data_IF_444585818800
#
_entry.id   IF_444585818800
#
_cell.length_a   1.000
_cell.length_b   1.000
_cell.length_c   1.000
_cell.angle_alpha   90.00
_cell.angle_beta   90.00
_cell.angle_gamma   90.00
#
_symmetry.space_group_name_H-M   'P 1'
#
loop_
_entity.id
_entity.type
_entity.pdbx_description
1 polymer ?
#
# COMPACT_ATOMS: atom_id res chain seq x y z
N UNK A 1 -14.86 14.00 -11.89
CA UNK A 1 -13.38 13.82 -12.57
C UNK A 1 -13.91 13.05 -13.79
N UNK A 2 -13.93 11.54 -13.52
CA UNK A 2 -14.33 10.99 -14.15
C UNK A 2 -15.22 11.47 -15.75
N UNK A 3 -16.45 11.71 -15.42
CA UNK A 3 -17.15 12.23 -16.33
C UNK A 3 -17.06 13.54 -16.80
N UNK A 4 -15.80 14.55 -15.87
CA UNK A 4 -15.48 15.80 -16.65
C UNK A 4 -14.45 15.49 -17.73
N UNK A 5 -13.83 14.18 -18.09
CA UNK A 5 -13.46 13.42 -19.30
C UNK A 5 -13.91 12.97 -20.06
N UNK A 6 -15.50 12.84 -19.95
CA UNK A 6 -16.58 12.14 -20.88
C UNK A 6 -16.62 10.93 -20.64
N UNK A 7 -16.03 10.11 -19.50
CA UNK A 7 -15.96 8.98 -18.89
C UNK A 7 -17.60 8.20 -18.10
N UNK A 8 -17.52 6.91 -18.36
CA UNK A 8 -18.37 6.97 -17.48
C UNK A 8 -18.22 5.97 -15.79
N UNK A 9 -18.59 6.05 -15.01
CA UNK A 9 -18.74 5.51 -13.72
C UNK A 9 -19.37 3.87 -13.59
N UNK A 10 -19.06 2.83 -13.37
CA UNK A 10 -19.73 2.00 -13.25
C UNK A 10 -19.94 1.49 -11.57
N UNK A 11 -20.87 1.76 -10.86
CA UNK A 11 -21.01 1.60 -9.64
C UNK A 11 -21.03 0.02 -9.19
N UNK A 12 -20.49 -0.58 -7.74
CA UNK A 12 -20.80 -1.53 -7.51
C UNK A 12 -21.11 -1.58 -6.02
N UNK A 13 -22.14 -1.72 -5.43
CA UNK A 13 -22.63 -1.81 -3.79
C UNK A 13 -21.91 -3.12 -3.44
N UNK A 14 -21.92 -4.05 -3.34
CA UNK A 14 -21.14 -5.00 -3.28
C UNK A 14 -20.12 -5.34 -3.85
N UNK A 15 -18.81 -6.06 -3.11
CA UNK A 15 -17.79 -7.00 -3.95
C UNK A 15 -18.53 -8.01 -4.09
N UNK A 16 -18.52 -8.28 -5.61
CA UNK A 16 -18.57 -9.59 -5.65
C UNK A 16 -17.50 -9.55 -7.11
N UNK A 17 -16.77 -10.79 -6.99
CA UNK A 17 -15.66 -10.89 -7.82
C UNK A 17 -16.08 -11.32 -9.42
N UNK A 18 -16.82 -12.14 -9.33
CA UNK A 18 -17.92 -12.49 -11.26
C UNK A 18 -18.58 -11.37 -11.40
N UNK A 19 -19.24 -10.53 -10.88
CA UNK A 19 -19.83 -9.56 -10.87
C UNK A 19 -18.67 -8.49 -11.79
N UNK A 20 -17.47 -8.03 -10.75
CA UNK A 20 -16.51 -7.20 -11.57
C UNK A 20 -16.27 -7.56 -12.53
N UNK A 21 -15.75 -9.03 -13.20
CA UNK A 21 -15.60 -9.67 -14.22
C UNK A 21 -16.33 -9.61 -15.85
N UNK A 22 -17.82 -9.78 -14.95
CA UNK A 22 -19.16 -9.23 -15.93
C UNK A 22 -19.33 -8.16 -16.36
N UNK A 23 -19.35 -7.39 -15.40
CA UNK A 23 -18.71 -5.67 -15.34
C UNK A 23 -18.02 -4.68 -16.66
N UNK A 24 -16.97 -5.46 -16.05
CA UNK A 24 -15.38 -5.24 -17.24
C UNK A 24 -15.63 -5.86 -18.49
N UNK A 25 -15.89 -6.94 -18.70
CA UNK A 25 -16.74 -7.61 -20.19
C UNK A 25 -18.27 -6.59 -21.00
N UNK A 26 -18.90 -6.56 -20.18
CA UNK A 26 -20.16 -5.79 -20.46
C UNK A 26 -19.67 -4.44 -21.32
N UNK A 27 -19.23 -3.76 -19.90
CA UNK A 27 -19.20 -2.13 -20.41
C UNK A 27 -17.64 -1.47 -20.80
N UNK A 28 -16.46 -2.63 -21.13
CA UNK A 28 -15.61 -1.94 -21.30
C UNK A 28 -14.57 -1.13 -20.38
N UNK A 29 -14.36 -2.14 -19.21
CA UNK A 29 -14.22 -0.99 -17.64
C UNK A 29 -12.97 -1.31 -18.27
N UNK A 30 -12.16 -0.03 -18.09
CA UNK A 30 -10.53 0.26 -18.27
C UNK A 30 -9.65 0.49 -17.17
N UNK A 31 -10.52 1.06 -16.14
CA UNK A 31 -9.91 1.71 -14.61
C UNK A 31 -10.91 1.14 -13.79
N UNK A 32 -10.33 0.48 -12.38
CA UNK A 32 -10.90 0.65 -11.26
C UNK A 32 -10.06 0.66 -10.14
N UNK A 33 -10.66 1.62 -8.95
CA UNK A 33 -10.56 1.44 -7.80
C UNK A 33 -10.60 0.49 -6.59
N UNK A 34 -9.76 -0.27 -6.34
CA UNK A 34 -9.87 -1.51 -5.22
C UNK A 34 -8.79 -1.58 -4.11
N UNK A 35 -9.02 -1.78 -2.67
CA UNK A 35 -8.02 -1.67 -1.52
C UNK A 35 -7.48 -3.12 -1.67
N UNK A 36 -6.70 -3.42 -0.90
CA UNK A 36 -5.45 -4.57 -1.15
C UNK A 36 -6.54 -5.63 -1.17
N UNK A 37 -7.58 -5.81 -0.15
CA UNK A 37 -8.55 -6.74 0.41
C UNK A 37 -9.04 -7.27 -1.32
N UNK A 38 -9.69 -6.36 -2.15
CA UNK A 38 -10.27 -6.43 -3.16
C UNK A 38 -8.99 -7.37 -4.41
N UNK A 39 -7.78 -6.72 -4.19
CA UNK A 39 -6.86 -7.76 -4.97
C UNK A 39 -6.81 -8.77 -4.77
N UNK A 40 -6.42 -9.05 -3.07
CA UNK A 40 -7.01 -9.89 -2.85
C UNK A 40 -8.24 -11.62 -3.29
N UNK A 41 -9.10 -11.16 -2.91
CA UNK A 41 -10.63 -11.30 -3.48
C UNK A 41 -10.57 -11.66 -5.01
N UNK A 42 -10.24 -11.04 -6.10
CA UNK A 42 -9.46 -11.73 -7.11
C UNK A 42 -8.96 -12.52 -7.37
N UNK A 43 -7.55 -12.10 -7.05
CA UNK A 43 -6.38 -13.44 -7.20
C UNK A 43 -7.28 -14.97 -6.45
N UNK A 44 -7.76 -14.82 -5.67
CA UNK A 44 -8.08 -16.23 -4.63
C UNK A 44 -9.16 -16.06 -5.20
N UNK A 45 -9.99 -15.73 -6.57
CA UNK A 45 -11.11 -16.34 -6.63
C UNK A 45 -11.14 -17.63 -7.36
N UNK A 46 -12.27 -18.51 -7.67
CA UNK A 46 -12.33 -19.54 -8.48
C UNK A 46 -12.33 -18.98 -10.03
N UNK A 47 -11.67 -20.23 -10.90
CA UNK A 47 -11.32 -19.86 -12.03
C UNK A 47 -13.35 -19.67 -12.71
N UNK A 48 -14.00 -20.34 -12.23
CA UNK A 48 -14.94 -20.46 -12.42
C UNK A 48 -15.98 -19.01 -12.97
N UNK A 49 -15.63 -17.76 -11.81
CA UNK A 49 -15.80 -16.64 -11.60
C UNK A 49 -15.22 -15.79 -11.96
N UNK A 50 -14.14 -16.14 -13.03
CA UNK A 50 -13.33 -15.10 -13.32
C UNK A 50 -13.60 -15.41 -14.98
N UNK A 51 -13.31 -14.03 -15.76
CA UNK A 51 -13.22 -14.37 -16.87
C UNK A 51 -11.74 -14.04 -18.17
N UNK A 52 -11.51 -14.29 -19.14
CA UNK A 52 -10.47 -14.01 -19.61
C UNK A 52 -10.38 -12.23 -20.01
N UNK A 53 -9.84 -11.16 -19.32
CA UNK A 53 -9.82 -9.86 -20.02
C UNK A 53 -9.83 -9.84 -21.63
N UNK A 54 -10.55 -9.10 -22.38
CA UNK A 54 -10.40 -8.56 -23.60
C UNK A 54 -9.14 -7.75 -24.04
N UNK A 55 -9.28 -6.58 -22.70
CA UNK A 55 -8.08 -5.99 -22.85
C UNK A 55 -7.59 -5.69 -21.54
N UNK A 56 -6.06 -4.34 -21.51
CA UNK A 56 -6.15 -4.36 -19.97
C UNK A 56 -6.89 -3.32 -19.76
N UNK A 57 -6.58 -3.99 -17.96
CA UNK A 57 -7.55 -2.97 -17.21
C UNK A 57 -6.63 -2.70 -15.99
N UNK A 58 -6.66 -1.04 -15.65
CA UNK A 58 -5.80 -0.58 -14.97
C UNK A 58 -6.20 -0.32 -13.40
N UNK A 59 -5.49 -0.89 -12.15
CA UNK A 59 -6.20 -0.61 -11.19
C UNK A 59 -5.76 0.22 -10.50
N UNK A 60 -6.42 1.19 -9.24
CA UNK A 60 -5.46 1.56 -8.92
C UNK A 60 -5.72 0.96 -7.60
N UNK A 61 -4.74 1.03 -6.71
CA UNK A 61 -4.87 0.42 -4.67
C UNK A 61 -3.77 1.06 -3.66
N UNK A 62 -4.78 1.73 -2.70
CA UNK A 62 -4.62 2.51 -1.73
C UNK A 62 -4.91 1.74 -0.43
N UNK A 63 -4.28 2.28 0.62
CA UNK A 63 -4.61 1.97 2.07
C UNK A 63 -3.84 1.30 2.80
N UNK A 64 -3.12 0.14 2.16
CA UNK A 64 -2.11 -0.50 3.25
C UNK A 64 -1.14 -1.02 1.96
N UNK A 65 -0.10 -1.38 2.51
CA UNK A 65 0.76 -1.95 1.05
C UNK A 65 0.09 -3.08 0.95
N UNK A 66 -0.11 -3.62 -0.58
CA UNK A 66 -0.11 -4.91 -1.08
C UNK A 66 0.92 -6.03 -0.89
N UNK A 67 0.92 -7.07 -0.57
CA UNK A 67 2.36 -8.36 -1.11
C UNK A 67 2.60 -8.13 -2.48
N UNK A 68 4.06 -8.01 -2.27
CA UNK A 68 4.43 -8.15 -4.23
C UNK A 68 3.96 -9.02 -4.59
N UNK A 69 3.67 -10.29 -4.36
CA UNK A 69 2.82 -11.67 -5.32
C UNK A 69 1.85 -11.45 -5.04
N UNK A 70 0.89 -10.00 -5.26
CA UNK A 70 -0.63 -10.04 -5.59
C UNK A 70 -0.23 -9.38 -6.72
N UNK A 71 0.58 -8.12 -7.36
CA UNK A 71 1.26 -7.58 -8.27
C UNK A 71 1.16 -8.64 -9.00
N UNK A 72 2.27 -9.89 -9.16
CA UNK A 72 2.43 -11.06 -10.01
C UNK A 72 0.80 -11.68 -11.08
N UNK A 73 0.00 -11.80 -9.32
CA UNK A 73 -0.91 -12.52 -9.44
C UNK A 73 -2.06 -11.92 -10.33
N UNK A 74 -2.34 -10.38 -10.26
CA UNK A 74 -3.15 -9.61 -10.32
C UNK A 74 -2.54 -9.58 -12.47
N UNK A 75 -1.23 -9.46 -12.59
CA UNK A 75 -0.28 -9.31 -13.61
C UNK A 75 -1.06 -10.49 -14.89
N UNK A 76 -0.95 -11.65 -14.00
CA UNK A 76 -1.57 -12.72 -14.64
C UNK A 76 -2.46 -13.00 -15.25
N UNK A 77 -3.70 -12.46 -14.58
CA UNK A 77 -4.76 -11.89 -15.04
C UNK A 77 -5.26 -11.39 -15.75
N UNK A 78 -4.60 -10.25 -16.15
CA UNK A 78 -4.71 -9.27 -17.40
C UNK A 78 -4.75 -7.86 -16.57
N UNK A 79 -4.89 -7.74 -15.65
CA UNK A 79 -4.38 -6.32 -14.53
C UNK A 79 -3.11 -5.73 -14.44
N UNK A 80 -3.24 -4.03 -14.68
CA UNK A 80 -1.91 -3.50 -14.56
C UNK A 80 -2.60 -2.99 -13.14
N UNK A 81 -1.87 -2.93 -11.89
CA UNK A 81 -1.97 -2.42 -10.99
C UNK A 81 -1.09 -1.32 -10.24
N UNK A 82 -1.41 -0.37 -10.04
CA UNK A 82 -0.57 1.00 -9.83
C UNK A 82 -1.05 1.35 -7.99
N UNK A 83 -0.06 1.42 -7.71
CA UNK A 83 0.19 1.45 -6.10
C UNK A 83 0.37 2.76 -5.59
N UNK A 84 -0.45 3.42 -5.38
CA UNK A 84 -0.62 4.98 -4.45
C UNK A 84 -1.01 5.49 -3.10
N UNK A 85 -0.49 6.08 -2.98
CA UNK A 85 -0.69 6.32 -1.36
C UNK A 85 -0.75 7.72 -0.93
N UNK A 86 -1.87 8.11 0.04
CA UNK A 86 -2.73 9.53 0.79
C UNK A 86 -3.20 8.82 1.83
N UNK A 87 -3.60 9.64 2.47
CA UNK A 87 -4.75 9.69 3.81
C UNK A 87 -5.44 10.75 3.29
N UNK A 88 -6.75 10.46 4.08
CA UNK A 88 -8.08 11.82 4.27
C UNK A 88 -7.66 13.20 4.72
N UNK A 89 -6.26 13.38 5.20
CA UNK A 89 -5.90 14.79 5.29
C UNK A 89 -5.42 15.52 4.81
N UNK A 90 -5.10 14.33 3.36
CA UNK A 90 -4.47 14.98 2.09
C UNK A 90 -5.26 15.16 0.78
N UNK A 91 -6.56 14.81 1.07
CA UNK A 91 -7.52 14.57 0.25
C UNK A 91 -7.77 13.70 -0.75
N UNK A 92 -7.43 12.74 -0.66
CA UNK A 92 -6.26 11.69 -1.30
C UNK A 92 -4.73 11.36 -1.47
N UNK A 93 -4.74 10.86 -2.89
CA UNK A 93 -3.23 10.05 -2.59
C UNK A 93 -2.01 11.39 -3.30
N UNK A 94 -1.24 11.44 -2.73
CA UNK A 94 -0.24 12.17 -2.90
C UNK A 94 1.30 11.70 -3.76
N UNK A 95 1.25 10.42 -3.40
CA UNK A 95 2.34 9.78 -4.45
C UNK A 95 1.72 8.73 -5.22
N UNK A 96 2.40 8.48 -5.88
CA UNK A 96 1.96 7.22 -6.97
C UNK A 96 3.52 6.25 -7.34
N UNK A 97 3.16 4.66 -7.52
CA UNK A 97 4.71 4.33 -8.07
C UNK A 97 4.38 4.00 -9.70
N UNK A 98 5.03 5.63 -9.86
CA UNK A 98 4.93 5.64 -11.24
C UNK A 98 6.35 4.38 -12.09
N UNK A 99 5.80 4.06 -12.87
CA UNK A 99 6.58 2.90 -13.91
C UNK A 99 7.63 4.02 -14.91
N UNK A 100 8.70 3.11 -14.40
CA UNK A 100 10.41 3.40 -15.77
C UNK A 100 10.33 2.59 -17.08
N UNK A 101 10.10 2.70 -17.86
CA UNK A 101 10.43 1.88 -18.99
C UNK A 101 11.78 1.26 -18.73
N UNK A 102 12.58 1.93 -18.31
CA UNK A 102 13.76 0.91 -18.46
C UNK A 102 14.10 -0.61 -16.85
N UNK A 103 12.83 -0.30 -16.01
CA UNK A 103 12.26 -1.27 -15.04
C UNK A 103 11.90 -2.61 -16.32
N UNK A 104 11.17 -2.61 -17.23
CA UNK A 104 10.92 -3.63 -18.04
C UNK A 104 11.48 -4.98 -17.87
N UNK A 105 13.56 -4.58 -18.02
CA UNK A 105 14.53 -5.23 -18.43
C UNK A 105 14.68 -6.08 -16.84
N UNK A 106 14.19 -5.47 -15.67
CA UNK A 106 14.38 -6.60 -14.43
C UNK A 106 14.11 -7.82 -14.41
N UNK A 107 14.60 -8.55 -13.71
CA UNK A 107 13.67 -9.78 -13.30
C UNK A 107 12.12 -9.85 -12.56
N UNK A 108 11.52 -10.59 -12.71
CA UNK A 108 9.98 -10.02 -12.70
C UNK A 108 9.47 -10.01 -11.18
N UNK A 109 10.61 -10.74 -10.11
CA UNK A 109 10.41 -10.45 -8.41
C UNK A 109 10.99 -9.08 -8.11
N UNK A 110 11.87 -8.37 -8.79
CA UNK A 110 12.79 -7.01 -8.54
C UNK A 110 11.50 -5.82 -8.88
N UNK A 111 10.86 -6.32 -10.30
CA UNK A 111 9.49 -5.25 -10.79
C UNK A 111 8.64 -5.70 -9.92
N UNK A 112 8.07 -6.35 -9.25
CA UNK A 112 6.95 -6.68 -8.63
C UNK A 112 7.67 -5.89 -6.82
N UNK A 113 8.85 -6.03 -6.52
CA UNK A 113 9.15 -5.27 -5.08
C UNK A 113 8.75 -3.98 -5.77
N UNK A 114 9.65 -3.41 -6.65
CA UNK A 114 9.15 -1.70 -7.28
C UNK A 114 7.58 -1.60 -6.97
N UNK A 115 6.76 -2.43 -7.81
CA UNK A 115 5.66 -2.50 -7.70
C UNK A 115 4.72 -1.97 -6.21
N UNK A 116 5.59 -2.43 -5.49
CA UNK A 116 4.90 -2.59 -4.28
C UNK A 116 5.32 -1.37 -3.31
N UNK A 117 5.74 -0.40 -3.69
CA UNK A 117 6.63 0.83 -3.48
C UNK A 117 5.20 1.89 -3.34
N UNK A 118 5.24 2.97 -2.33
CA UNK A 118 4.57 4.04 -2.83
C UNK A 118 4.69 4.74 -3.39
N UNK A 119 6.24 5.19 -4.43
CA UNK A 119 6.22 5.58 -5.26
C UNK A 119 6.88 6.99 -5.39
N UNK A 120 6.68 8.06 -6.10
CA UNK A 120 7.10 8.99 -6.35
C UNK A 120 6.27 9.92 -5.80
N UNK A 121 5.88 11.48 -5.81
CA UNK A 121 4.88 12.35 -5.65
C UNK A 121 4.12 13.14 -6.73
N UNK A 122 3.34 13.38 -6.62
CA UNK A 122 2.33 14.24 -7.14
C UNK A 122 2.44 15.31 -8.05
N UNK A 123 2.43 15.82 -9.15
CA UNK A 123 3.30 17.47 -9.55
C UNK A 123 2.55 18.40 -8.91
N UNK A 124 0.76 18.26 -8.54
CA UNK A 124 0.34 18.45 -7.78
C UNK A 124 0.42 19.15 -6.38
N UNK A 125 1.50 17.90 -5.72
CA UNK A 125 1.87 18.23 -4.22
C UNK A 125 3.15 18.96 -3.79
N UNK A 126 3.26 19.86 -3.39
CA UNK A 126 4.14 20.67 -3.14
C UNK A 126 5.63 19.73 -2.63
N UNK A 127 5.49 18.94 -1.72
CA UNK A 127 6.46 18.42 -0.88
C UNK A 127 5.90 16.68 -0.34
N UNK A 128 6.90 15.88 -0.77
CA UNK A 128 6.45 14.36 -0.06
C UNK A 128 8.47 13.88 0.50
N UNK A 129 8.39 14.00 1.44
CA UNK A 129 10.14 13.37 1.98
C UNK A 129 9.96 12.69 3.13
N UNK A 130 10.79 11.82 3.62
CA UNK A 130 11.00 11.65 4.43
C UNK A 130 12.06 12.15 5.28
N UNK A 131 11.45 12.36 6.61
CA UNK A 131 12.19 13.05 8.30
C UNK A 131 12.32 12.71 9.02
N UNK A 132 13.28 12.60 9.72
CA UNK A 132 13.44 12.19 11.31
C UNK A 132 12.68 13.55 11.94
N UNK A 133 11.00 12.61 12.48
CA UNK A 133 10.40 13.57 13.57
C UNK A 133 10.61 14.57 14.45
N UNK A 134 11.84 13.97 14.97
CA UNK A 134 12.17 15.41 16.32
C UNK A 134 13.34 16.56 15.70
N UNK A 135 13.83 16.02 14.58
CA UNK A 135 15.44 17.20 14.37
C UNK A 135 14.70 18.06 13.31
N UNK A 136 13.58 17.19 12.14
CA UNK A 136 12.78 18.18 11.16
C UNK A 136 13.96 17.70 10.11
N UNK A 137 15.04 16.82 9.83
CA UNK A 137 16.20 16.89 9.02
C UNK A 137 15.75 15.98 8.26
N UNK A 138 15.72 16.13 6.59
CA UNK A 138 15.91 14.61 5.87
C UNK A 138 16.42 13.36 6.36
N UNK A 139 16.59 12.35 5.63
CA UNK A 139 16.76 11.11 5.92
C UNK A 139 17.30 10.92 5.06
N UNK A 140 18.68 10.41 4.99
CA UNK A 140 19.25 9.31 3.31
C UNK A 140 18.85 9.13 2.35
N UNK A 141 18.79 9.06 1.37
CA UNK A 141 17.99 8.22 0.17
C UNK A 141 18.83 7.27 -0.17
N UNK A 142 19.23 6.33 1.30
CA UNK A 142 19.56 5.09 0.84
C UNK A 142 18.86 3.65 0.89
N UNK A 143 17.34 3.82 0.93
CA UNK A 143 16.27 2.56 1.03
C UNK A 143 16.53 2.19 2.33
N UNK A 144 17.34 2.42 3.34
CA UNK A 144 17.46 1.66 5.05
C UNK A 144 17.07 2.64 6.02
N UNK A 145 17.39 3.91 5.73
CA UNK A 145 17.15 4.65 7.41
C UNK A 145 16.07 5.45 7.06
N UNK A 146 15.11 4.82 8.00
CA UNK A 146 13.73 5.35 8.72
C UNK A 146 13.38 6.66 8.91
N UNK A 147 12.64 7.10 8.80
CA UNK A 147 11.90 8.74 9.09
C UNK A 147 10.49 8.57 8.63
N UNK A 148 9.81 9.51 9.05
CA UNK A 148 8.28 9.73 9.14
C UNK A 148 8.12 10.50 7.55
N UNK A 149 6.82 9.88 6.93
CA UNK A 149 6.10 10.72 6.14
C UNK A 149 6.27 12.38 6.21
N UNK A 150 6.92 13.16 5.80
CA UNK A 150 6.24 14.36 5.41
C UNK A 150 5.15 15.32 4.72
N UNK A 151 4.51 15.45 4.46
CA UNK A 151 3.87 16.20 3.40
C UNK A 151 3.76 17.62 3.41
N UNK A 152 3.62 18.34 2.59
CA UNK A 152 3.23 19.65 2.18
C UNK A 152 2.43 19.95 0.91
N UNK A 153 1.66 20.98 0.76
CA UNK A 153 0.93 21.12 -0.30
C UNK A 153 -0.61 21.92 0.05
N UNK A 154 -0.89 22.18 -0.88
CA UNK A 154 -2.52 22.92 -0.80
C UNK A 154 -3.63 21.75 -0.76
N UNK A 155 -3.29 19.88 -0.53
CA UNK A 155 -4.00 19.39 -0.87
C UNK A 155 -4.13 18.64 0.72
N UNK A 156 -3.13 19.14 1.79
CA UNK A 156 -2.77 19.07 2.80
C UNK A 156 -4.61 19.88 3.50
N UNK A 157 -5.00 19.01 4.27
CA UNK A 157 -5.93 19.64 5.43
C UNK A 157 -5.63 20.72 6.00
N UNK A 158 -7.02 21.72 6.28
CA UNK A 158 -6.38 22.80 7.73
C UNK A 158 -6.33 22.27 8.64
N UNK A 159 -7.02 21.38 8.96
CA UNK A 159 -6.59 20.46 11.05
C UNK A 159 -7.92 19.68 11.21
N UNK A 160 -7.76 19.41 12.54
CA UNK A 160 -9.08 18.37 13.44
C UNK A 160 -10.34 19.30 13.25
N UNK A 161 -11.20 18.74 12.73
CA UNK A 161 -12.24 19.47 13.75
C UNK A 161 -12.71 19.69 14.78
N UNK A 162 -12.45 20.90 15.57
CA UNK A 162 -12.40 21.11 16.79
C UNK A 162 -11.37 20.52 17.63
N UNK A 163 -10.13 20.36 17.07
CA UNK A 163 -8.98 19.74 18.02
C UNK A 163 -8.08 19.99 17.82
N UNK A 164 -7.62 21.58 18.29
CA UNK A 164 -6.67 22.85 17.94
C UNK A 164 -4.85 21.59 18.65
N UNK A 165 -4.92 20.90 19.33
CA UNK A 165 -3.48 20.38 20.06
C UNK A 165 -3.40 19.02 18.82
N UNK A 166 -4.44 18.14 18.53
CA UNK A 166 -4.58 17.05 17.48
C UNK A 166 -3.90 17.69 15.88
N UNK A 167 -4.32 19.44 15.84
CA UNK A 167 -3.66 19.75 14.60
C UNK A 167 -2.57 20.70 14.50
N UNK A 168 -1.91 20.67 15.69
CA UNK A 168 -0.52 21.29 15.81
C UNK A 168 0.39 20.87 15.96
N UNK A 169 -0.06 18.98 16.73
CA UNK A 169 0.85 18.04 16.59
C UNK A 169 0.99 17.20 15.17
N UNK A 170 0.16 17.93 14.36
CA UNK A 170 0.21 17.03 13.04
C UNK A 170 0.76 18.12 11.83
N UNK A 171 0.97 19.41 12.38
CA UNK A 171 1.52 20.32 11.39
C UNK A 171 2.43 21.14 12.30
N UNK A 172 3.21 20.30 12.62
CA UNK A 172 4.50 20.76 13.48
C UNK A 172 5.27 21.51 12.49
N UNK A 173 6.44 22.06 12.29
CA UNK A 173 7.59 22.53 11.78
C UNK A 173 7.11 22.68 10.16
N UNK A 174 5.64 23.49 9.63
CA UNK A 174 5.32 23.09 8.44
C UNK A 174 5.11 22.41 7.48
N UNK A 175 4.95 21.28 8.08
CA UNK A 175 4.70 19.89 7.48
C UNK A 175 3.61 18.97 8.24
N UNK A 176 3.13 18.40 7.41
CA UNK A 176 2.02 17.42 8.07
C UNK A 176 2.68 16.30 8.18
N UNK A 177 2.51 15.62 9.37
CA UNK A 177 2.84 14.33 10.14
C UNK A 177 2.01 13.27 10.02
N UNK A 178 2.54 12.43 8.98
CA UNK A 178 1.56 11.19 8.64
C UNK A 178 1.04 10.45 9.58
N UNK A 179 2.45 10.14 10.48
CA UNK A 179 2.50 8.83 10.92
C UNK A 179 2.68 7.53 10.73
N UNK A 180 2.86 7.92 9.51
CA UNK A 180 3.70 6.70 8.76
C UNK A 180 5.21 6.33 8.40
N UNK A 181 5.81 5.66 8.93
CA UNK A 181 7.68 5.20 8.71
C UNK A 181 7.81 4.87 7.07
N UNK A 182 9.22 5.49 6.94
CA UNK A 182 9.58 5.18 5.31
C UNK A 182 10.70 5.40 5.30
N UNK A 183 11.10 4.52 4.22
CA UNK A 183 12.50 4.62 3.51
C UNK A 183 12.47 5.46 2.35
N UNK A 184 13.59 6.42 1.73
CA UNK A 184 13.57 7.14 0.41
C UNK A 184 15.00 6.12 -0.05
N UNK A 185 14.16 5.51 -1.08
CA UNK A 185 15.54 4.81 -1.94
C UNK A 185 15.95 6.12 -3.02
N UNK A 186 17.38 5.59 -3.49
CA UNK A 186 17.64 6.21 -4.36
C UNK A 186 17.59 6.97 -5.61
N UNK A 187 16.14 6.05 -6.11
CA UNK A 187 15.58 6.83 -6.64
C UNK A 187 14.38 7.49 -6.76
N UNK A 188 14.39 7.81 -5.79
CA UNK A 188 13.59 9.11 -5.16
C UNK A 188 12.13 8.44 -4.71
N UNK A 189 11.64 7.27 -5.06
CA UNK A 189 10.81 6.49 -4.29
C UNK A 189 10.65 5.36 -2.98
N UNK A 190 9.52 6.01 -2.63
CA UNK A 190 9.16 6.40 -0.95
C UNK A 190 8.42 4.89 -0.65
N UNK A 191 9.03 3.96 -0.13
CA UNK A 191 8.84 2.43 0.31
C UNK A 191 8.09 2.91 1.92
N UNK A 192 6.97 2.69 2.46
CA UNK A 192 6.37 2.37 3.40
C UNK A 192 7.08 1.01 4.27
N UNK A 193 7.57 1.64 5.16
CA UNK A 193 8.06 0.28 6.57
C UNK A 193 6.80 -0.27 7.44
N UNK A 194 5.96 0.85 7.73
CA UNK A 194 5.22 0.37 9.00
C UNK A 194 4.34 2.39 9.34
N UNK A 195 3.74 1.67 10.37
CA UNK A 195 2.84 2.93 11.26
C UNK A 195 3.66 3.12 12.20
N UNK A 196 4.39 4.50 13.00
CA UNK A 196 4.53 4.91 13.91
C UNK A 196 4.48 4.05 15.25
N UNK A 197 2.84 3.44 15.50
CA UNK A 197 2.26 3.29 16.71
C UNK A 197 1.95 1.69 16.54
N UNK A 198 2.34 0.89 15.32
CA UNK A 198 2.51 -0.47 15.19
C UNK A 198 3.29 -1.21 14.78
N UNK A 199 4.52 -0.26 14.81
CA UNK A 199 5.99 -1.02 14.88
C UNK A 199 6.36 -1.60 16.34
N UNK A 200 7.12 -3.02 16.22
CA UNK A 200 6.68 -3.71 17.16
C UNK A 200 8.68 -3.15 17.42
N UNK A 201 8.44 -3.19 19.09
CA UNK A 201 9.40 -3.44 20.28
C UNK A 201 9.81 -3.94 20.60
N UNK A 202 11.21 -4.81 19.82
CA UNK A 202 11.54 -6.37 20.86
C UNK A 202 13.19 -6.10 20.67
N UNK A 203 13.22 -5.85 22.00
CA UNK A 203 14.34 -6.41 23.02
C UNK A 203 15.36 -4.65 22.60
N UNK A 204 14.67 -3.76 22.44
CA UNK A 204 15.03 -2.27 21.51
C UNK A 204 15.40 -2.58 20.10
N UNK A 205 14.83 -3.47 19.39
CA UNK A 205 14.82 -3.42 18.03
C UNK A 205 13.32 -3.15 17.79
N UNK A 206 13.52 -2.60 16.48
CA UNK A 206 12.21 -2.10 15.72
C UNK A 206 11.95 -3.34 14.57
N UNK A 207 10.95 -3.98 14.57
CA UNK A 207 10.50 -4.86 14.01
C UNK A 207 9.07 -4.22 13.01
N UNK A 208 9.41 -4.41 11.71
CA UNK A 208 8.02 -3.96 10.96
C UNK A 208 7.20 -4.98 11.09
N UNK A 209 5.71 -5.17 11.02
CA UNK A 209 4.66 -6.40 10.91
C UNK A 209 4.50 -6.41 9.65
N UNK A 210 4.48 -4.97 9.06
CA UNK A 210 4.40 -5.29 7.52
C UNK A 210 5.31 -6.15 6.48
N UNK A 211 6.96 -5.99 7.34
CA UNK A 211 8.01 -7.65 6.65
C UNK A 211 7.44 -8.35 6.54
N UNK A 212 7.16 -9.24 7.97
CA UNK A 212 6.66 -10.37 8.55
C UNK A 212 5.49 -10.68 7.73
N UNK A 213 4.94 -10.32 7.19
CA UNK A 213 3.41 -10.11 6.85
C UNK A 213 3.52 -10.36 5.52
N UNK A 214 4.59 -9.48 4.80
CA UNK A 214 5.50 -9.80 3.32
C UNK A 214 5.63 -10.84 3.06
N UNK A 215 6.71 -11.82 3.90
CA UNK A 215 7.39 -12.46 4.27
C UNK A 215 6.20 -13.83 4.14
N UNK A 216 5.40 -13.79 5.54
CA UNK A 216 4.47 -14.80 5.29
C UNK A 216 3.23 -15.23 4.02
N UNK A 217 3.31 -14.04 3.56
CA UNK A 217 2.52 -13.80 2.09
C UNK A 217 3.03 -14.63 1.06
N UNK A 218 3.80 -14.69 0.83
CA UNK A 218 4.55 -15.76 0.35
C UNK A 218 4.80 -17.60 0.38
N UNK A 219 4.49 -17.66 1.52
CA UNK A 219 3.82 -18.73 1.52
C UNK A 219 2.51 -19.39 0.91
N UNK A 220 2.99 -20.62 0.06
CA UNK A 220 1.52 -21.45 -0.74
C UNK A 220 0.22 -21.32 0.12
N UNK A 221 0.65 -21.85 1.36
CA UNK A 221 -0.51 -22.23 1.69
C UNK A 221 -1.18 -20.89 3.04
N UNK A 222 -0.61 -19.57 2.65
CA UNK A 222 -1.26 -18.60 3.26
C UNK A 222 -2.07 -17.76 2.60
N UNK A 223 -3.05 -17.52 2.48
CA UNK A 223 -3.87 -16.25 2.12
C UNK A 223 -4.14 -15.15 2.44
N UNK A 224 -4.05 -15.13 4.11
CA UNK A 224 -4.00 -13.54 4.80
C UNK A 224 -2.82 -13.51 5.62
N UNK A 225 -1.89 -12.60 6.06
CA UNK A 225 -1.28 -13.04 7.32
C UNK A 225 -1.77 -11.49 7.65
N UNK A 226 -1.50 -11.39 9.62
CA UNK A 226 -2.19 -10.23 10.17
C UNK A 226 -0.85 -10.04 11.12
N UNK A 227 0.04 -9.03 11.30
CA UNK A 227 1.00 -9.16 12.13
C UNK A 227 0.85 -8.28 13.50
N UNK A 228 0.87 -8.03 14.75
CA UNK A 228 0.64 -7.34 16.04
C UNK A 228 1.47 -7.62 17.13
N UNK A 229 2.15 -6.14 17.92
CA UNK A 229 2.70 -6.62 18.65
C UNK A 229 2.19 -7.40 19.50
N UNK A 230 2.64 -8.29 20.88
CA UNK A 230 2.08 -9.12 21.65
C UNK A 230 3.36 -8.55 22.70
N UNK A 231 2.87 -8.51 24.05
CA UNK A 231 3.08 -8.48 25.20
C UNK A 231 4.31 -9.25 25.66
N UNK A 232 5.63 -9.24 26.06
CA UNK A 232 6.51 -10.40 25.89
C UNK A 232 7.41 -9.38 27.44
N UNK A 233 7.76 -10.41 29.06
CA UNK A 233 8.27 -10.46 29.91
C UNK A 233 10.01 -9.96 29.81
N UNK A 234 10.42 -10.75 28.36
CA UNK A 234 11.73 -10.41 28.20
C UNK A 234 12.51 -9.68 27.19
N UNK A 235 11.45 -9.49 26.41
CA UNK A 235 11.67 -8.79 24.99
C UNK A 235 10.81 -7.55 24.92
N UNK A 236 10.18 -6.96 25.87
CA UNK A 236 8.65 -5.89 25.98
C UNK A 236 7.53 -6.55 25.15
N UNK A 237 8.36 -6.58 23.26
CA UNK A 237 7.48 -7.06 22.67
C UNK A 237 7.77 -7.85 21.77
N UNK A 238 7.07 -9.03 21.39
CA UNK A 238 7.04 -9.94 20.32
C UNK A 238 5.99 -9.65 19.18
N UNK A 239 6.43 -10.08 17.90
CA UNK A 239 5.51 -10.29 16.61
C UNK A 239 4.75 -11.68 17.28
N UNK A 240 3.52 -11.08 16.44
CA UNK A 240 2.43 -12.20 16.68
C UNK A 240 1.90 -12.29 15.11
N UNK A 241 1.74 -13.26 15.17
CA UNK A 241 1.09 -13.58 13.40
C UNK A 241 -0.65 -14.56 13.69
N UNK A 242 -1.28 -13.78 13.01
CA UNK A 242 -2.43 -14.45 12.69
C UNK A 242 -2.90 -14.57 11.22
N UNK A 243 -2.75 -16.12 10.61
CA UNK A 243 -2.85 -16.26 9.51
C UNK A 243 -4.24 -17.37 9.08
N UNK A 244 -4.57 -16.69 7.81
CA UNK A 244 -5.12 -17.37 7.29
C UNK A 244 -5.04 -18.33 6.22
N UNK A 245 -5.61 -19.65 6.38
CA UNK A 245 -4.24 -20.61 5.75
C UNK A 245 -5.83 -20.51 3.87
N UNK A 246 -5.06 -20.69 2.93
CA UNK A 246 -5.56 -21.18 1.77
C UNK A 246 -6.45 -22.34 1.95
N UNK A 247 -7.88 -22.66 1.88
CA UNK A 247 -8.55 -23.77 1.56
C UNK A 247 -7.89 -24.72 0.95
N UNK A 248 -7.75 -26.00 1.68
CA UNK A 248 -7.83 -27.40 2.00
C UNK A 248 -6.06 -27.18 2.12
N UNK A 249 -5.51 -26.16 2.56
CA UNK A 249 -4.07 -25.93 3.13
C UNK A 249 -3.87 -26.22 4.35
N UNK A 250 -3.87 -26.77 4.98
CA UNK A 250 -3.61 -26.27 6.49
C UNK A 250 -2.14 -25.73 6.86
N UNK A 251 -2.16 -24.88 7.36
CA UNK A 251 -0.58 -24.28 8.03
C UNK A 251 -0.57 -24.51 9.32
N UNK A 252 0.43 -25.36 9.65
CA UNK A 252 1.31 -26.20 10.99
C UNK A 252 2.28 -25.46 11.41
N UNK A 253 1.97 -24.72 12.31
CA UNK A 253 3.12 -23.96 13.20
C UNK A 253 3.91 -24.87 13.73
N UNK A 254 5.25 -25.13 13.11
CA UNK A 254 6.84 -25.68 13.29
C UNK A 254 7.61 -25.13 13.08
#
# INVERSE_FOLDING_TARGET
TIPMLNGRTICLRNIDIKKIFELIDKYNVTHFGGAPIVLNMITGAPESDRKKLKHKVYVLTAGAPPPSIIFKKMKSLGFEVMHVYGLTETYGHVTQCAWNDSWDELEEEKQNEIKARQGVRYPNTEGVTIMNPESMKEVPKDGKTIGEIMIRGNVVMKGYFKDKDATDKAMRGGWFHTGDLAVMHPDGYVKIQDRSKDIIISGGENISSIEIENTLAKHPSVSIAAVVAKQDEKWGEVPCAFIEAVKDKPVTGK
#
